data_IF_298426335761
#
_entry.id   IF_298426335761
#
_cell.length_a   1.000
_cell.length_b   1.000
_cell.length_c   1.000
_cell.angle_alpha   90.00
_cell.angle_beta   90.00
_cell.angle_gamma   90.00
#
_symmetry.space_group_name_H-M   'P 1'
#
loop_
_entity.id
_entity.type
_entity.pdbx_description
1 polymer ?
#
# COMPACT_ATOMS: atom_id res chain seq x y z
N UNK A 1 13.70 0.40 -5.18
CA UNK A 1 13.18 0.97 -3.96
C UNK A 1 12.05 0.04 -3.25
N UNK A 2 12.07 -0.12 -1.98
CA UNK A 2 11.12 -1.62 -1.42
C UNK A 2 9.81 -0.43 -0.96
N UNK A 3 8.58 -0.37 -1.22
CA UNK A 3 7.46 0.50 -1.00
C UNK A 3 6.69 -0.78 -0.34
N UNK A 4 6.10 -1.02 1.16
CA UNK A 4 5.17 -2.15 1.99
C UNK A 4 3.87 -1.49 2.32
N UNK A 5 3.43 -1.92 1.15
CA UNK A 5 1.54 -1.78 2.03
C UNK A 5 1.57 -2.34 3.06
N UNK A 6 1.50 -1.99 4.52
CA UNK A 6 1.00 -2.78 5.68
C UNK A 6 0.14 -2.08 6.78
N UNK A 7 0.28 -3.00 7.72
CA UNK A 7 -0.49 -1.95 8.68
C UNK A 7 -1.87 -3.15 9.83
N UNK A 8 -2.10 -2.77 10.74
CA UNK A 8 -2.67 -3.85 11.91
C UNK A 8 -4.09 -4.19 11.45
N UNK A 9 -4.70 -3.73 10.49
CA UNK A 9 -6.53 -3.61 10.13
C UNK A 9 -6.60 -4.49 8.78
N UNK A 10 -7.30 -4.89 8.51
CA UNK A 10 -7.91 -6.19 7.41
C UNK A 10 -8.49 -4.81 6.86
N UNK A 11 -9.07 -4.76 5.32
CA UNK A 11 -10.28 -3.79 4.81
C UNK A 11 -9.84 -2.60 4.43
N UNK A 12 -8.84 -2.60 4.39
CA UNK A 12 -8.19 -0.79 4.86
C UNK A 12 -8.07 -0.69 3.30
N UNK A 13 -7.31 -1.44 2.64
CA UNK A 13 -7.44 -0.89 0.72
C UNK A 13 -5.87 -1.70 0.52
N UNK A 14 -4.85 -2.32 1.67
CA UNK A 14 -3.46 -2.27 0.99
C UNK A 14 -3.59 -2.74 -0.10
N UNK A 15 -4.18 -3.93 -0.08
CA UNK A 15 -3.91 -4.51 -1.77
C UNK A 15 -4.44 -3.89 -3.18
N UNK A 16 -5.75 -3.29 -2.85
CA UNK A 16 -6.03 -2.48 -3.69
C UNK A 16 -4.76 -0.74 -3.93
N UNK A 17 -4.29 -0.94 -2.88
CA UNK A 17 -3.14 0.46 -3.50
C UNK A 17 -2.01 -0.03 -3.80
N UNK A 18 -1.76 -1.29 -3.11
CA UNK A 18 -0.16 -1.52 -3.87
C UNK A 18 -0.36 -2.12 -5.17
N UNK A 19 -1.85 -2.96 -5.93
CA UNK A 19 -1.77 -3.53 -7.49
C UNK A 19 -1.93 -1.78 -7.84
N UNK A 20 -2.26 -1.06 -7.67
CA UNK A 20 -2.99 0.61 -8.34
C UNK A 20 -1.55 1.11 -8.44
N UNK A 21 -0.08 1.43 -7.54
CA UNK A 21 0.68 2.08 -7.55
C UNK A 21 1.66 0.80 -8.43
N UNK A 22 1.35 -0.35 -8.65
CA UNK A 22 2.20 -1.10 -9.66
C UNK A 22 1.63 -0.80 -11.05
N UNK A 23 0.57 -1.03 -11.40
CA UNK A 23 0.15 -0.28 -12.52
C UNK A 23 0.71 1.30 -13.02
N UNK A 24 0.64 2.00 -11.83
CA UNK A 24 1.18 3.46 -12.11
C UNK A 24 2.32 3.24 -12.60
N UNK A 25 3.18 2.74 -12.21
CA UNK A 25 5.03 2.28 -11.80
C UNK A 25 5.24 1.95 -13.64
N UNK A 26 4.29 0.45 -13.77
CA UNK A 26 4.53 -0.12 -14.95
C UNK A 26 3.90 0.57 -16.10
N UNK A 27 2.76 1.99 -16.16
CA UNK A 27 2.66 2.36 -17.30
C UNK A 27 3.98 3.53 -17.73
N UNK A 28 4.89 3.95 -16.34
CA UNK A 28 6.08 4.43 -17.02
C UNK A 28 7.42 3.61 -16.94
N UNK A 29 7.14 2.71 -16.97
CA UNK A 29 7.68 1.57 -17.82
C UNK A 29 9.24 1.36 -16.49
N UNK A 30 8.81 1.48 -15.59
CA UNK A 30 9.61 1.32 -14.14
C UNK A 30 9.72 -0.41 -14.32
N UNK A 31 10.73 -1.07 -14.02
CA UNK A 31 10.91 -2.39 -13.50
C UNK A 31 10.57 -3.07 -12.29
N UNK A 32 9.24 -3.83 -12.15
CA UNK A 32 8.72 -3.51 -10.87
C UNK A 32 8.26 -5.19 -10.76
N UNK A 33 8.17 -5.50 -9.28
CA UNK A 33 7.86 -6.80 -8.48
C UNK A 33 6.72 -6.24 -8.17
N UNK A 34 6.06 -7.32 -7.66
CA UNK A 34 4.79 -7.10 -6.28
C UNK A 34 4.78 -8.75 -5.83
N UNK A 35 5.31 -8.17 -4.27
CA UNK A 35 5.39 -9.49 -3.32
C UNK A 35 4.14 -9.21 -2.57
N UNK A 36 3.11 -10.71 -2.75
CA UNK A 36 2.24 -10.50 -1.80
C UNK A 36 2.28 -11.31 -0.45
N UNK A 37 2.42 -10.94 0.16
CA UNK A 37 2.60 -11.63 1.64
C UNK A 37 1.28 -11.77 2.78
N UNK A 38 0.04 -11.67 1.77
CA UNK A 38 -1.17 -12.02 2.27
C UNK A 38 -1.45 -13.40 2.18
N UNK A 39 -1.55 -14.31 3.07
CA UNK A 39 -2.40 -15.53 2.67
C UNK A 39 -4.00 -15.83 2.27
N UNK A 40 -4.33 -14.48 1.96
CA UNK A 40 -5.62 -14.14 1.32
C UNK A 40 -5.52 -14.45 0.02
N UNK A 41 -4.17 -13.76 -0.73
CA UNK A 41 -3.33 -14.01 -1.92
C UNK A 41 -4.44 -13.08 -3.07
N UNK A 42 -4.63 -12.02 -2.41
CA UNK A 42 -5.09 -10.77 -3.19
C UNK A 42 -4.68 -10.21 -4.74
N UNK A 43 -3.87 -9.87 -4.27
CA UNK A 43 -2.73 -9.22 -4.86
C UNK A 43 -1.90 -10.24 -6.30
N UNK A 44 -1.56 -11.51 -5.43
CA UNK A 44 -1.11 -12.89 -6.49
C UNK A 44 -2.64 -13.04 -7.18
N UNK A 45 -3.41 -13.53 -6.70
CA UNK A 45 -4.99 -13.67 -7.73
C UNK A 45 -5.45 -12.60 -8.64
N UNK A 46 -5.28 -11.17 -8.22
CA UNK A 46 -5.47 -10.48 -9.66
C UNK A 46 -4.40 -10.13 -10.66
N UNK A 47 -2.88 -10.03 -10.21
CA UNK A 47 -1.73 -10.45 -11.20
C UNK A 47 -1.97 -11.47 -12.04
N UNK A 48 -2.16 -12.38 -11.62
CA UNK A 48 -2.63 -13.90 -12.28
C UNK A 48 -3.52 -13.51 -13.72
N UNK A 49 -4.65 -13.11 -12.95
CA UNK A 49 -6.24 -12.36 -13.54
C UNK A 49 -5.67 -11.79 -14.76
N UNK A 50 -4.73 -10.37 -14.57
CA UNK A 50 -4.78 -9.98 -15.41
C UNK A 50 -4.01 -10.30 -16.59
N UNK A 51 -2.72 -11.28 -15.98
CA UNK A 51 -1.94 -11.36 -17.35
C UNK A 51 -3.00 -12.17 -18.42
N UNK A 52 -3.90 -13.11 -17.80
CA UNK A 52 -4.66 -14.03 -18.30
C UNK A 52 -5.92 -13.38 -19.43
N UNK A 53 -6.42 -12.12 -18.90
CA UNK A 53 -6.84 -11.07 -19.33
C UNK A 53 -6.22 -10.74 -20.29
N UNK A 54 -5.56 -9.83 -20.17
CA UNK A 54 -5.01 -8.50 -20.95
C UNK A 54 -3.73 -8.56 -21.02
N UNK A 55 -3.26 -9.47 -21.74
CA UNK A 55 -2.06 -10.11 -22.25
C UNK A 55 -1.14 -9.22 -23.14
N UNK A 56 -1.85 -7.94 -23.46
CA UNK A 56 -0.97 -6.74 -24.57
C UNK A 56 -1.15 -5.86 -23.67
N UNK A 57 -1.63 -5.71 -21.87
CA UNK A 57 -0.98 -4.65 -21.04
C UNK A 57 -0.03 -5.20 -20.79
N UNK A 58 1.05 -3.73 -19.70
CA UNK A 58 1.87 -4.64 -18.85
C UNK A 58 1.79 -5.30 -17.84
N UNK A 59 2.67 -6.10 -18.17
CA UNK A 59 2.16 -7.08 -17.26
C UNK A 59 2.91 -7.12 -15.64
N UNK A 60 2.68 -7.97 -14.79
CA UNK A 60 3.14 -7.42 -13.41
C UNK A 60 3.16 -8.73 -12.50
N UNK A 61 4.70 -8.87 -12.44
CA UNK A 61 5.09 -10.03 -11.59
C UNK A 61 4.55 -10.22 -10.67
N UNK A 62 4.01 -11.45 -10.00
CA UNK A 62 3.68 -11.38 -8.47
C UNK A 62 4.25 -12.72 -8.32
N UNK A 63 5.26 -12.18 -6.91
CA UNK A 63 5.73 -13.24 -6.18
C UNK A 63 5.15 -13.66 -4.78
N UNK A 64 4.78 -15.23 -4.54
CA UNK A 64 3.94 -14.95 -2.80
C UNK A 64 5.13 -15.51 -1.85
N UNK A 65 5.33 -14.72 -0.80
CA UNK A 65 6.01 -15.51 0.06
C UNK A 65 5.32 -15.44 1.52
N UNK A 66 5.69 -16.09 2.23
CA UNK A 66 5.65 -16.08 4.00
C UNK A 66 6.37 -16.26 4.97
N UNK A 67 5.88 -15.72 6.27
CA UNK A 67 7.35 -15.65 7.17
C UNK A 67 8.24 -14.49 7.39
N UNK A 68 9.42 -15.15 7.21
CA UNK A 68 10.15 -13.89 7.57
C UNK A 68 11.12 -13.97 6.09
N UNK A 69 10.57 -12.59 5.27
CA UNK A 69 10.26 -12.56 3.63
C UNK A 69 11.92 -11.09 3.80
N UNK A 70 12.35 -11.03 4.82
CA UNK A 70 13.50 -9.94 4.69
C UNK A 70 14.41 -10.37 3.75
N UNK A 71 15.02 -11.09 3.87
CA UNK A 71 16.23 -12.00 2.73
C UNK A 71 15.31 -11.95 1.38
N UNK A 72 14.39 -12.42 0.62
CA UNK A 72 13.58 -12.36 -0.19
C UNK A 72 13.33 -11.06 -1.03
N UNK A 73 12.94 -9.86 0.01
CA UNK A 73 12.86 -8.52 -0.58
C UNK A 73 13.94 -8.01 -1.01
N UNK A 74 14.83 -8.64 -0.23
CA UNK A 74 16.38 -8.40 -0.60
C UNK A 74 16.95 -8.46 -1.99
N UNK A 75 16.95 -9.89 -1.97
CA UNK A 75 17.41 -10.28 -3.41
C UNK A 75 16.36 -9.70 -4.39
N UNK A 76 14.70 -9.52 -4.29
CA UNK A 76 14.00 -9.25 -5.14
C UNK A 76 14.56 -7.81 -5.66
N UNK A 77 14.92 -6.93 -4.46
CA UNK A 77 15.52 -5.69 -5.10
C UNK A 77 16.84 -5.27 -5.80
N UNK A 78 17.35 -6.51 -5.91
CA UNK A 78 18.56 -6.50 -6.93
C UNK A 78 18.15 -6.78 -8.37
N UNK A 79 17.21 -7.04 -8.52
CA UNK A 79 16.78 -7.49 -9.91
C UNK A 79 15.82 -6.94 -10.42
N UNK A 80 14.81 -5.80 -9.85
CA UNK A 80 13.93 -5.05 -9.93
C UNK A 80 14.51 -3.03 -9.37
N UNK A 81 13.80 -2.64 -9.72
CA UNK A 81 14.22 -1.64 -9.72
C UNK A 81 12.88 -0.73 -8.90
N UNK A 82 11.55 -1.46 -8.94
CA UNK A 82 10.75 -1.16 -7.31
C UNK A 82 10.40 -2.69 -6.91
N UNK A 83 10.37 -2.76 -5.68
CA UNK A 83 9.55 -3.92 -5.05
C UNK A 83 8.47 -3.59 -4.51
N UNK A 84 7.10 -3.84 -4.44
CA UNK A 84 6.13 -3.18 -4.28
C UNK A 84 5.13 -4.70 -3.30
N UNK A 85 4.88 -4.33 -1.84
CA UNK A 85 4.75 -5.66 -1.09
C UNK A 85 3.66 -5.14 -0.70
N UNK A 86 2.63 -5.96 -0.59
CA UNK A 86 0.72 -6.14 -0.14
C UNK A 86 1.25 -7.27 0.94
N UNK A 87 1.37 -6.65 2.42
CA UNK A 87 1.22 -7.21 3.54
C UNK A 87 0.36 -7.97 4.19
N UNK A 88 -0.33 -8.73 5.34
CA UNK A 88 -1.68 -8.79 5.82
C UNK A 88 -1.87 -7.86 6.87
N UNK A 89 -3.21 -7.81 7.37
CA UNK A 89 -4.07 -6.84 8.01
C UNK A 89 -3.85 -7.59 9.09
N UNK A 90 -2.52 -7.48 10.09
CA UNK A 90 -2.65 -7.75 11.18
C UNK A 90 -0.82 -7.62 11.40
N UNK A 91 -0.18 -7.58 12.50
CA UNK A 91 0.95 -7.66 13.30
C UNK A 91 1.29 -9.23 12.38
N UNK A 92 2.02 -9.27 11.94
CA UNK A 92 2.71 -10.30 11.41
C UNK A 92 4.07 -10.67 11.28
N UNK A 93 4.95 -11.78 11.19
CA UNK A 93 6.34 -12.09 10.47
C UNK A 93 6.08 -11.34 9.40
N UNK A 94 5.52 -11.35 8.78
CA UNK A 94 5.69 -10.52 7.18
C UNK A 94 5.67 -9.37 7.06
N UNK A 95 4.84 -8.57 8.13
CA UNK A 95 4.73 -7.25 7.90
C UNK A 95 6.11 -6.20 8.77
N UNK A 96 6.57 -7.15 9.54
CA UNK A 96 7.84 -6.78 10.68
C UNK A 96 8.75 -7.62 9.74
N UNK A 97 9.21 -8.38 9.07
CA UNK A 97 10.67 -8.94 8.21
C UNK A 97 10.53 -7.77 7.29
N UNK A 98 8.97 -7.13 6.69
CA UNK A 98 9.42 -6.22 5.67
C UNK A 98 9.69 -5.19 6.07
N UNK A 99 9.23 -4.50 7.01
CA UNK A 99 9.94 -2.88 7.85
C UNK A 99 11.13 -3.21 7.71
N UNK A 100 12.13 -3.84 8.26
CA UNK A 100 13.56 -3.49 8.48
C UNK A 100 14.11 -3.76 7.34
N UNK A 101 13.32 -4.23 5.89
CA UNK A 101 14.44 -3.39 4.80
C UNK A 101 13.88 -2.62 4.23
N UNK A 102 13.18 -2.33 4.69
CA UNK A 102 11.69 -1.60 3.03
C UNK A 102 12.24 0.11 3.52
N UNK A 103 12.24 0.61 2.12
CA UNK A 103 12.28 1.73 2.36
C UNK A 103 11.10 3.26 2.82
N UNK A 104 10.10 2.47 2.11
CA UNK A 104 8.53 3.19 2.66
C UNK A 104 7.76 2.59 3.06
N UNK A 105 6.98 2.75 3.97
CA UNK A 105 5.32 2.29 4.54
C UNK A 105 4.70 3.03 4.22
N UNK A 106 3.95 2.26 3.34
CA UNK A 106 2.12 3.38 3.69
C UNK A 106 1.29 2.12 4.30
N UNK A 107 0.29 2.80 5.08
CA UNK A 107 -0.42 2.00 5.96
C UNK A 107 -1.37 2.59 6.08
N UNK A 108 -2.51 1.99 5.43
CA UNK A 108 -3.39 2.62 4.53
C UNK A 108 -4.97 2.66 6.07
N UNK A 109 -5.43 3.65 6.92
CA UNK A 109 -6.39 3.31 7.34
C UNK A 109 -7.60 4.15 7.21
N UNK A 110 -8.62 4.02 7.64
CA UNK A 110 -10.16 4.22 7.82
C UNK A 110 -10.06 5.76 8.75
N UNK A 111 -10.69 6.88 8.55
CA UNK A 111 -10.77 7.98 9.25
C UNK A 111 -11.47 7.64 10.09
N UNK A 112 -11.94 6.30 11.23
CA UNK A 112 -12.51 5.95 11.78
C UNK A 112 -12.22 5.63 13.65
N UNK A 113 -12.95 5.87 14.70
CA UNK A 113 -12.22 5.59 16.18
C UNK A 113 -11.48 4.60 16.37
N UNK A 114 -12.23 3.20 15.57
CA UNK A 114 -11.73 2.08 15.71
C UNK A 114 -10.22 1.52 14.87
N UNK A 115 -10.05 2.25 13.61
CA UNK A 115 -8.67 2.41 13.37
C UNK A 115 -7.39 3.30 13.66
N UNK A 116 -8.11 4.34 13.69
CA UNK A 116 -6.77 5.09 15.28
C UNK A 116 -6.46 4.47 16.14
N UNK A 117 -7.60 3.89 16.66
CA UNK A 117 -6.81 2.78 17.98
C UNK A 117 -5.67 2.12 17.46
N UNK A 118 -5.68 1.42 16.33
CA UNK A 118 -4.40 0.52 16.14
C UNK A 118 -2.98 0.78 15.48
N UNK A 119 -3.20 2.47 15.56
CA UNK A 119 -2.04 3.62 15.39
C UNK A 119 -1.03 3.88 16.39
N UNK A 120 -1.46 3.45 17.80
CA UNK A 120 -0.32 3.50 18.87
C UNK A 120 0.64 2.28 18.59
N UNK A 121 -0.31 1.22 18.43
CA UNK A 121 0.75 -0.14 18.47
C UNK A 121 1.40 0.20 17.00
N UNK A 122 1.22 0.23 16.10
CA UNK A 122 1.81 0.58 14.48
C UNK A 122 2.82 1.32 14.69
N UNK A 123 2.91 2.71 15.12
CA UNK A 123 3.53 3.71 15.69
C UNK A 123 4.95 2.83 16.71
N UNK A 124 4.83 2.12 17.52
CA UNK A 124 5.41 1.30 18.28
C UNK A 124 6.26 0.44 17.50
N UNK A 125 5.56 -0.25 16.72
CA UNK A 125 6.37 -1.33 15.44
C UNK A 125 7.44 -0.43 14.62
N UNK A 126 6.95 0.67 14.07
CA UNK A 126 7.93 1.83 12.97
C UNK A 126 9.35 1.64 13.59
N UNK A 127 8.99 2.26 15.01
CA UNK A 127 10.21 2.44 16.16
C UNK A 127 11.05 1.51 16.23
N UNK A 128 10.23 0.36 16.86
CA UNK A 128 11.31 -0.94 16.85
C UNK A 128 12.05 -0.88 15.29
N UNK A 129 11.43 -0.71 14.51
CA UNK A 129 12.29 -1.28 13.26
C UNK A 129 12.89 -0.29 12.96
N UNK A 130 12.86 0.90 12.85
CA UNK A 130 13.56 1.92 13.09
C UNK A 130 15.55 1.78 13.62
N UNK A 131 15.19 0.67 14.88
CA UNK A 131 16.44 0.56 14.93
C UNK A 131 17.32 -0.36 14.44
N UNK A 132 16.84 -1.51 13.27
CA UNK A 132 17.64 -1.93 12.71
C UNK A 132 17.27 -0.73 11.19
N UNK A 133 16.54 -0.84 10.86
CA UNK A 133 16.20 0.04 9.33
C UNK A 133 16.11 2.07 9.53
N UNK A 134 17.10 2.41 9.71
CA UNK A 134 16.77 3.97 10.38
C UNK A 134 16.25 4.59 8.90
N UNK A 135 16.20 4.37 7.66
CA UNK A 135 15.63 4.75 6.42
C UNK A 135 13.92 4.87 6.47
N UNK A 136 13.71 3.86 6.82
CA UNK A 136 12.26 3.76 6.99
C UNK A 136 11.42 5.06 6.42
N UNK A 137 10.76 5.74 6.07
CA UNK A 137 9.75 6.45 5.99
C UNK A 137 8.19 5.71 6.15
N UNK A 138 7.33 6.20 7.05
CA UNK A 138 6.29 5.63 7.36
C UNK A 138 5.17 6.25 6.84
N UNK A 139 4.24 6.41 6.42
CA UNK A 139 2.78 6.82 6.06
C UNK A 139 1.79 6.86 6.24
N UNK A 140 0.82 7.16 6.97
CA UNK A 140 -0.27 6.91 7.44
C UNK A 140 -1.08 7.90 6.23
N UNK A 141 -1.81 6.98 5.04
CA UNK A 141 -2.56 7.00 4.49
C UNK A 141 -4.09 6.62 4.79
N UNK A 142 -4.85 8.34 4.77
CA UNK A 142 -6.26 8.25 4.97
C UNK A 142 -7.37 7.54 3.16
N UNK A 143 -7.50 6.31 4.12
CA UNK A 143 -7.94 5.06 2.62
C UNK A 143 -9.77 5.27 3.02
N UNK A 144 -10.01 4.66 1.94
CA UNK A 144 -12.08 4.55 2.06
C UNK A 144 -12.85 5.75 2.59
N UNK A 145 -12.42 7.12 2.47
CA UNK A 145 -12.40 8.15 2.99
C UNK A 145 -13.76 8.41 2.36
N UNK A 146 -14.86 9.30 2.86
CA UNK A 146 -16.48 9.88 2.49
C UNK A 146 -15.43 10.64 1.55
N UNK A 147 -16.19 9.85 -0.01
CA UNK A 147 -16.21 10.97 -1.05
C UNK A 147 -17.06 12.62 -1.30
N UNK A 148 -18.10 12.75 0.19
CA UNK A 148 -18.44 14.27 0.47
C UNK A 148 -17.32 14.95 1.38
N UNK A 149 -16.88 15.74 0.91
CA UNK A 149 -16.28 16.76 1.25
C UNK A 149 -16.36 17.66 2.90
N UNK A 150 -17.80 17.46 3.02
CA UNK A 150 -18.18 18.14 4.05
C UNK A 150 -18.34 17.22 5.67
N UNK A 151 -17.71 16.26 5.56
CA UNK A 151 -17.56 15.19 6.44
C UNK A 151 -16.30 15.68 7.37
N UNK A 152 -16.23 15.89 8.55
CA UNK A 152 -14.90 16.20 9.05
C UNK A 152 -13.86 14.94 9.91
N UNK A 153 -14.22 13.51 9.49
CA UNK A 153 -13.82 12.89 9.35
C UNK A 153 -12.17 13.10 8.81
N UNK A 154 -11.66 13.53 7.91
CA UNK A 154 -10.46 13.82 7.72
C UNK A 154 -9.74 14.52 8.62
N UNK A 155 -10.14 15.56 8.99
CA UNK A 155 -9.68 16.92 10.23
C UNK A 155 -9.46 16.15 11.09
N UNK A 156 -10.58 14.87 11.99
CA UNK A 156 -10.45 14.46 13.22
C UNK A 156 -8.94 13.65 12.82
N UNK A 157 -9.29 12.72 12.06
CA UNK A 157 -8.00 11.78 11.57
C UNK A 157 -6.40 12.54 11.71
N UNK A 158 -6.24 13.89 11.10
CA UNK A 158 -5.29 14.90 10.95
C UNK A 158 -5.00 14.90 12.27
N UNK A 159 -5.78 15.62 13.16
CA UNK A 159 -5.29 16.28 14.60
C UNK A 159 -4.72 14.61 15.61
N UNK A 160 -5.79 13.24 14.85
CA UNK A 160 -5.26 12.77 16.11
C UNK A 160 -3.91 12.03 15.64
N UNK A 161 -3.68 12.21 14.63
CA UNK A 161 -2.27 11.55 14.08
C UNK A 161 -0.73 12.47 14.35
N UNK A 162 -1.28 13.46 14.85
CA UNK A 162 -0.36 14.78 14.89
C UNK A 162 0.67 13.69 16.42
N UNK A 163 -0.09 13.14 16.95
CA UNK A 163 0.68 12.58 18.26
C UNK A 163 1.43 11.34 18.42
N UNK A 164 1.43 11.07 17.07
CA UNK A 164 2.32 9.58 16.49
C UNK A 164 3.92 10.51 16.00
N UNK A 165 5.19 10.53 16.55
CA UNK A 165 5.83 10.85 16.00
C UNK A 165 6.44 9.60 14.94
N UNK A 166 6.18 8.63 14.74
CA UNK A 166 6.81 7.92 13.84
C UNK A 166 6.52 7.85 12.72
N UNK A 167 5.05 8.07 12.28
CA UNK A 167 4.07 8.01 11.15
C UNK A 167 3.68 9.32 10.82
N UNK A 168 4.33 9.83 9.67
CA UNK A 168 3.68 11.10 9.00
C UNK A 168 2.31 10.59 8.25
N UNK A 169 2.11 11.83 7.91
CA UNK A 169 -0.09 11.64 7.40
C UNK A 169 1.01 12.03 5.52
N UNK A 170 0.36 11.24 4.82
CA UNK A 170 -0.03 11.20 3.68
C UNK A 170 -0.47 12.40 2.82
N UNK A 171 -0.26 12.97 1.84
CA UNK A 171 -1.19 14.18 1.23
C UNK A 171 -2.11 13.82 0.37
N UNK A 172 -2.15 12.02 0.09
CA UNK A 172 -2.71 11.61 -0.79
C UNK A 172 -4.03 11.24 0.31
N UNK A 173 -5.41 11.44 0.05
CA UNK A 173 -6.56 10.87 0.30
C UNK A 173 -7.63 10.16 -0.44
N UNK A 174 -7.17 8.53 -0.37
CA UNK A 174 -8.30 7.80 -1.42
C UNK A 174 -9.41 7.29 -0.71
N UNK A 175 -10.39 8.16 -1.25
CA UNK A 175 -11.81 7.94 -1.01
C UNK A 175 -12.69 6.32 -1.56
N UNK A 176 -13.63 6.15 -0.74
CA UNK A 176 -14.16 5.08 -1.46
C UNK A 176 -14.73 5.04 -2.50
N UNK A 177 -14.37 5.02 -3.72
CA UNK A 177 -15.09 5.03 -5.13
C UNK A 177 -15.14 3.63 -5.54
N UNK A 178 -16.49 3.85 -5.74
CA UNK A 178 -16.86 2.37 -6.75
C UNK A 178 -15.61 2.07 -8.05
N UNK A 179 -15.18 3.14 -8.59
CA UNK A 179 -14.01 2.40 -9.53
C UNK A 179 -12.92 1.82 -8.89
N UNK A 180 -12.56 1.74 -7.74
CA UNK A 180 -11.61 1.30 -7.04
C UNK A 180 -11.98 -0.72 -6.72
N UNK A 181 -12.94 -0.71 -6.62
CA UNK A 181 -13.79 -2.41 -6.31
C UNK A 181 -13.78 -2.49 -8.20
N UNK A 182 -14.24 -2.20 -8.96
CA UNK A 182 -14.74 -2.46 -10.21
C UNK A 182 -13.16 -2.51 -10.85
N UNK A 183 -11.74 -1.51 -10.51
CA UNK A 183 -10.46 -2.25 -11.55
C UNK A 183 -10.08 -3.44 -10.78
N UNK A 184 -10.56 -3.43 -9.43
CA UNK A 184 -9.90 -5.08 -8.91
C UNK A 184 -10.66 -6.15 -9.50
N UNK A 185 -11.52 -6.05 -9.39
CA UNK A 185 -12.42 -7.20 -10.11
C UNK A 185 -11.91 -7.21 -11.65
N UNK A 186 -11.68 -6.39 -12.52
CA UNK A 186 -11.24 -6.50 -13.74
C UNK A 186 -10.01 -6.63 -13.85
N UNK A 187 -9.05 -6.58 -12.88
CA UNK A 187 -7.35 -7.03 -12.98
C UNK A 187 -6.65 -6.29 -13.75
N UNK A 188 -7.35 -4.69 -13.47
CA UNK A 188 -6.79 -3.46 -13.23
C UNK A 188 -6.49 -2.41 -12.71
N UNK A 189 -5.86 -1.29 -12.88
CA UNK A 189 -5.46 -0.65 -11.82
C UNK A 189 -6.75 1.30 -12.36
N UNK A 190 -6.41 1.97 -11.48
CA UNK A 190 -7.61 3.25 -11.56
C UNK A 190 -7.14 3.85 -12.65
N UNK A 191 -5.46 3.73 -12.72
CA UNK A 191 -5.05 4.71 -14.00
C UNK A 191 -5.56 4.24 -15.63
N UNK A 192 -5.94 3.01 -15.66
CA UNK A 192 -6.36 2.14 -16.59
C UNK A 192 -8.23 2.44 -17.03
N UNK A 193 -8.76 2.97 -15.94
CA UNK A 193 -10.27 3.53 -15.64
C UNK A 193 -10.37 4.78 -16.25
N UNK A 194 -12.08 4.80 -16.10
CA UNK A 194 -12.30 6.53 -15.98
C UNK A 194 -12.58 7.48 -15.73
N UNK A 195 -12.14 7.45 -14.08
CA UNK A 195 -12.43 8.44 -13.49
C UNK A 195 -11.14 8.90 -12.80
N UNK A 196 -11.37 10.01 -13.48
CA UNK A 196 -9.70 11.02 -13.28
C UNK A 196 -9.64 11.38 -11.57
N UNK A 197 -10.23 11.54 -10.77
CA UNK A 197 -10.49 11.97 -9.51
C UNK A 197 -9.66 10.77 -8.88
N UNK A 198 -9.70 9.17 -9.10
CA UNK A 198 -9.36 7.99 -8.38
C UNK A 198 -7.66 8.24 -9.49
N UNK A 199 -7.53 8.06 -10.25
CA UNK A 199 -6.27 8.41 -10.92
C UNK A 199 -5.80 9.39 -10.00
N UNK A 200 -6.01 10.37 -10.11
CA UNK A 200 -5.00 11.83 -9.23
C UNK A 200 -5.05 11.68 -7.86
N UNK A 201 -6.08 10.32 -7.28
CA UNK A 201 -5.43 10.31 -5.85
C UNK A 201 -4.53 9.06 -5.69
N UNK A 202 -4.22 8.12 -6.83
CA UNK A 202 -3.09 7.05 -6.93
C UNK A 202 -1.58 8.27 -7.20
N UNK A 203 -1.85 8.66 -8.45
CA UNK A 203 -0.69 10.00 -8.54
C UNK A 203 -0.74 10.42 -8.21
N UNK A 204 -1.25 11.38 -6.90
CA UNK A 204 -0.61 12.01 -5.47
C UNK A 204 -0.50 11.38 -4.30
N UNK A 205 -0.89 10.18 -4.22
CA UNK A 205 0.37 9.06 -3.19
C UNK A 205 1.78 8.69 -3.61
N UNK A 206 1.48 8.75 -5.30
CA UNK A 206 2.96 8.24 -5.99
C UNK A 206 3.87 9.23 -5.67
N UNK A 207 3.67 10.37 -5.83
CA UNK A 207 4.45 11.80 -5.08
C UNK A 207 4.99 11.95 -3.77
N UNK A 208 4.36 11.15 -3.11
CA UNK A 208 5.29 10.81 -1.35
C UNK A 208 6.88 10.29 -1.62
N UNK A 209 6.87 9.62 -2.38
CA UNK A 209 8.43 8.86 -2.47
C UNK A 209 8.49 8.85 -3.93
N UNK A 210 8.00 9.65 -5.08
CA UNK A 210 8.55 10.13 -6.71
C UNK A 210 8.66 11.33 -6.70
#
# INVERSE_FOLDING_TARGET
MIILFGGEKGGTGKSTLATNLSVWLSQKKSDIVLLDADRQCTSGNWSSQRANIFPNLPQINCVQRYGNIAATIQDLSKRYEHVIIDAAGRDSEELRSSMVVADVLFSPLKASQSDLWTVEHLNELIKLSRAMNQKLKAFAVLSMASPNPKVSEIAQAKEMLKDYSELSLASAVVRDRKVYRDAMCEAKGVIEMSDDRAKEEIETLAKEVF
#
